data_IF_322134598839
#
_entry.id   IF_322134598839
#
_cell.length_a   1.000
_cell.length_b   1.000
_cell.length_c   1.000
_cell.angle_alpha   90.00
_cell.angle_beta   90.00
_cell.angle_gamma   90.00
#
_symmetry.space_group_name_H-M   'P 1'
#
loop_
_entity.id
_entity.type
_entity.pdbx_description
1 polymer ?
#
# COMPACT_ATOMS: atom_id res chain seq x y z
N UNK A 1 -27.23 -9.76 22.02
CA UNK A 1 -26.43 -8.04 21.35
C UNK A 1 -27.21 -6.84 21.72
N UNK A 2 -28.31 -7.21 22.42
CA UNK A 2 -29.28 -5.81 23.35
C UNK A 2 -28.81 -5.26 24.00
N UNK A 3 -27.35 -5.35 24.76
CA UNK A 3 -26.41 -5.14 26.22
C UNK A 3 -25.47 -4.09 25.39
N UNK A 4 -25.26 -4.10 24.42
CA UNK A 4 -23.50 -3.40 23.59
C UNK A 4 -24.32 -1.94 23.93
N UNK A 5 -23.50 -1.09 24.46
CA UNK A 5 -23.48 0.57 24.62
C UNK A 5 -23.48 1.34 23.04
N UNK A 6 -24.12 2.05 22.85
CA UNK A 6 -24.24 2.96 21.60
C UNK A 6 -22.85 3.49 21.20
N UNK A 7 -22.01 3.40 22.03
CA UNK A 7 -20.99 4.47 22.04
C UNK A 7 -20.17 3.16 21.77
N UNK A 8 -19.98 2.20 22.01
CA UNK A 8 -19.13 1.27 21.87
C UNK A 8 -19.49 0.73 20.09
N UNK A 9 -20.93 0.76 20.31
CA UNK A 9 -21.04 0.18 18.48
C UNK A 9 -20.45 1.40 17.60
N UNK A 10 -20.61 2.82 17.87
CA UNK A 10 -19.81 4.07 17.54
C UNK A 10 -18.43 3.77 16.88
N UNK A 11 -17.82 3.57 18.10
CA UNK A 11 -16.42 3.79 17.87
C UNK A 11 -15.91 2.39 17.26
N UNK A 12 -16.77 1.24 16.94
CA UNK A 12 -16.20 -0.03 15.71
C UNK A 12 -16.41 0.77 14.67
N UNK A 13 -17.30 1.13 14.56
CA UNK A 13 -17.97 1.68 12.82
C UNK A 13 -17.56 2.82 12.61
N UNK A 14 -16.42 3.62 13.26
CA UNK A 14 -15.52 4.40 13.15
C UNK A 14 -14.38 4.43 12.65
N UNK A 15 -13.73 2.61 12.70
CA UNK A 15 -12.66 2.22 12.38
C UNK A 15 -12.92 1.91 11.00
N UNK A 16 -14.12 1.25 10.57
CA UNK A 16 -14.27 0.43 9.20
C UNK A 16 -13.82 1.22 8.14
N UNK A 17 -13.61 1.06 6.91
CA UNK A 17 -12.83 1.31 6.10
C UNK A 17 -14.39 1.74 4.98
N UNK A 18 -13.93 3.32 4.16
CA UNK A 18 -15.29 3.04 3.07
C UNK A 18 -15.76 2.05 2.26
N UNK A 19 -15.26 1.08 1.77
CA UNK A 19 -15.48 -0.44 1.34
C UNK A 19 -16.19 -1.17 2.06
N UNK A 20 -16.06 -1.42 3.39
CA UNK A 20 -16.63 -1.92 4.42
C UNK A 20 -17.82 -1.29 4.71
N UNK A 21 -17.86 -0.13 4.67
CA UNK A 21 -19.59 0.46 4.95
C UNK A 21 -20.35 0.54 4.06
N UNK A 22 -19.76 0.50 2.93
CA UNK A 22 -20.21 0.63 1.37
C UNK A 22 -21.17 -0.91 1.54
N UNK A 23 -20.38 -1.76 1.79
CA UNK A 23 -20.64 -3.18 2.31
C UNK A 23 -21.92 -3.64 2.92
N UNK A 24 -21.43 -2.63 4.37
CA UNK A 24 -22.64 -3.28 5.34
C UNK A 24 -23.89 -1.84 5.61
N UNK A 25 -24.14 -1.36 5.02
CA UNK A 25 -24.99 0.03 5.17
C UNK A 25 -26.17 -1.20 4.48
N UNK A 26 -26.41 -1.53 3.15
CA UNK A 26 -27.45 -1.88 3.14
C UNK A 26 -27.70 -3.69 3.57
N UNK A 27 -26.76 -4.93 4.55
CA UNK A 27 -27.20 -5.62 4.81
C UNK A 27 -27.32 -5.51 5.85
N UNK A 28 -26.87 -4.87 7.04
CA UNK A 28 -27.17 -4.89 8.44
C UNK A 28 -28.33 -4.90 9.00
N UNK A 29 -28.86 -5.61 9.11
CA UNK A 29 -30.28 -6.12 10.05
C UNK A 29 -30.53 -5.39 11.05
N UNK A 30 -29.57 -5.81 12.18
CA UNK A 30 -29.73 -5.22 13.64
C UNK A 30 -30.16 -3.64 13.57
N UNK A 31 -31.35 -3.52 14.28
CA UNK A 31 -31.45 -1.74 14.18
C UNK A 31 -30.71 -0.73 14.49
N UNK A 32 -29.94 -0.85 15.69
CA UNK A 32 -28.82 -0.18 16.68
C UNK A 32 -27.76 0.08 15.47
N UNK A 33 -26.97 -1.25 14.90
CA UNK A 33 -26.25 -1.20 13.84
C UNK A 33 -26.36 -0.22 12.95
N UNK A 34 -27.78 -0.68 12.49
CA UNK A 34 -28.26 -0.29 11.19
C UNK A 34 -27.52 1.51 11.00
N UNK A 35 -28.21 1.94 12.07
CA UNK A 35 -28.46 3.03 12.28
C UNK A 35 -27.13 3.79 12.42
N UNK A 36 -26.37 3.03 13.19
CA UNK A 36 -24.89 4.20 13.39
C UNK A 36 -24.36 3.64 11.93
N UNK A 37 -24.30 2.34 11.27
CA UNK A 37 -23.26 2.27 10.08
C UNK A 37 -23.90 2.76 9.27
N UNK A 38 -25.32 3.22 9.18
CA UNK A 38 -26.20 4.58 8.08
C UNK A 38 -25.10 6.28 8.41
N UNK A 39 -25.71 6.44 9.54
CA UNK A 39 -24.58 7.67 10.21
C UNK A 39 -23.45 8.09 9.51
N UNK A 40 -22.72 6.71 9.61
CA UNK A 40 -21.48 7.45 9.02
C UNK A 40 -21.38 6.99 7.78
N UNK A 41 -21.51 5.94 6.98
CA UNK A 41 -21.67 5.75 5.89
C UNK A 41 -22.56 6.93 4.78
N UNK A 42 -23.13 8.11 5.03
CA UNK A 42 -24.08 9.13 5.24
C UNK A 42 -23.21 10.40 4.86
N UNK A 43 -22.52 10.33 5.86
CA UNK A 43 -21.91 11.68 6.67
C UNK A 43 -20.01 11.56 6.24
N UNK A 44 -20.10 10.36 6.31
CA UNK A 44 -18.56 9.71 6.23
C UNK A 44 -17.72 10.75 4.78
N UNK A 45 -16.96 11.67 5.00
CA UNK A 45 -16.22 12.43 4.03
C UNK A 45 -14.93 12.35 3.88
N UNK A 46 -14.34 11.78 2.91
CA UNK A 46 -12.56 11.97 2.43
C UNK A 46 -12.14 12.84 1.61
N UNK A 47 -10.78 12.40 2.27
CA UNK A 47 -10.16 14.16 1.91
C UNK A 47 -9.03 13.07 1.28
N UNK A 48 -7.91 13.99 0.10
CA UNK A 48 -6.73 13.37 -0.13
C UNK A 48 -6.06 15.39 0.14
N UNK A 49 -4.66 14.55 1.03
CA UNK A 49 -4.01 16.32 1.01
C UNK A 49 -2.76 15.94 0.54
N UNK A 50 -2.67 16.98 -0.65
CA UNK A 50 -1.65 16.80 -1.33
C UNK A 50 -0.67 18.29 -1.10
N UNK A 51 0.48 17.78 -0.59
CA UNK A 51 1.81 18.96 -0.06
C UNK A 51 2.60 19.51 -1.34
N UNK A 52 3.81 20.41 -1.39
CA UNK A 52 4.21 20.86 -2.36
C UNK A 52 5.29 21.63 -1.92
N UNK A 53 6.48 21.42 -1.87
CA UNK A 53 7.38 22.16 -1.70
C UNK A 53 7.90 23.68 -2.51
N UNK A 54 8.05 24.70 -2.28
CA UNK A 54 8.35 25.81 -2.97
C UNK A 54 9.77 26.13 -2.04
N UNK A 55 10.64 27.00 -2.76
CA UNK A 55 12.01 27.54 -2.33
C UNK A 55 11.28 28.44 -0.65
N UNK A 56 10.54 29.18 -0.50
CA UNK A 56 10.38 29.91 0.50
C UNK A 56 9.11 28.97 1.89
N UNK A 57 8.60 27.73 1.00
CA UNK A 57 8.08 26.66 2.30
C UNK A 57 7.41 25.74 1.55
N UNK A 58 6.07 25.44 1.87
CA UNK A 58 5.39 24.49 1.92
C UNK A 58 3.70 24.74 1.64
N UNK A 59 2.93 24.57 0.18
CA UNK A 59 1.65 24.89 0.02
C UNK A 59 0.88 23.66 0.24
N UNK A 60 0.11 23.43 0.75
CA UNK A 60 -1.14 22.43 1.10
C UNK A 60 -1.98 22.52 0.17
N UNK A 61 -2.70 21.69 0.09
CA UNK A 61 -4.30 21.66 -0.44
C UNK A 61 -5.37 20.25 -0.09
N UNK A 62 -6.42 20.30 0.02
CA UNK A 62 -7.45 19.39 0.20
C UNK A 62 -8.08 19.25 -1.24
N UNK A 63 -8.42 17.73 -1.80
CA UNK A 63 -8.76 17.14 -2.26
C UNK A 63 -10.27 16.43 -2.01
N UNK A 64 -11.62 16.48 -2.52
CA UNK A 64 -12.61 15.72 -2.32
C UNK A 64 -12.24 14.33 -3.12
N UNK A 65 -12.65 12.88 -2.84
CA UNK A 65 -12.85 11.80 -3.42
C UNK A 65 -12.47 11.79 -4.69
N UNK A 66 -13.23 12.85 -5.47
CA UNK A 66 -13.05 13.24 -6.91
C UNK A 66 -11.86 13.36 -7.65
N UNK A 67 -11.09 14.36 -6.24
CA UNK A 67 -9.50 14.64 -7.02
C UNK A 67 -10.10 16.23 -7.06
N UNK A 68 -11.19 16.99 -6.88
CA UNK A 68 -11.19 18.15 -6.93
C UNK A 68 -10.56 18.88 -6.13
N UNK A 69 -9.98 19.87 -6.43
CA UNK A 69 -9.64 20.61 -5.02
C UNK A 69 -10.40 21.85 -4.75
N UNK A 70 -10.58 21.52 -3.43
CA UNK A 70 -11.31 22.59 -2.39
C UNK A 70 -10.68 23.51 -1.68
N UNK A 71 -10.62 24.73 -2.13
CA UNK A 71 -10.07 25.60 -1.60
C UNK A 71 -10.86 25.93 -0.35
N UNK A 72 -11.95 25.84 -0.37
CA UNK A 72 -12.56 26.87 0.97
C UNK A 72 -12.50 25.49 1.74
N UNK A 73 -11.96 24.59 2.08
CA UNK A 73 -11.89 23.46 3.38
C UNK A 73 -10.13 23.48 3.69
N UNK A 74 -10.43 23.83 4.48
CA UNK A 74 -9.15 24.18 5.42
C UNK A 74 -8.94 22.87 6.74
N UNK A 75 -7.76 22.97 7.25
CA UNK A 75 -7.98 22.17 8.41
C UNK A 75 -8.82 22.02 9.83
N UNK A 76 -9.27 23.51 10.22
CA UNK A 76 -9.73 23.88 10.75
C UNK A 76 -11.34 23.33 10.80
N UNK A 77 -11.90 22.91 9.26
CA UNK A 77 -13.09 22.60 8.92
C UNK A 77 -13.10 21.23 9.15
N UNK A 78 -11.93 20.48 8.98
CA UNK A 78 -11.53 19.21 8.99
C UNK A 78 -11.77 18.88 10.19
N UNK A 79 -10.47 19.38 11.12
CA UNK A 79 -10.70 19.04 12.47
C UNK A 79 -12.10 19.41 13.13
N UNK A 80 -13.12 20.39 13.05
CA UNK A 80 -14.20 20.53 13.31
C UNK A 80 -15.25 19.21 13.44
N UNK A 81 -14.77 18.95 12.04
CA UNK A 81 -15.59 17.69 11.51
C UNK A 81 -14.54 16.39 12.05
N UNK A 82 -14.14 15.93 13.09
CA UNK A 82 -13.42 14.56 13.16
C UNK A 82 -13.82 13.63 13.20
N UNK A 83 -15.41 13.15 13.55
CA UNK A 83 -15.97 11.94 13.89
C UNK A 83 -16.56 11.56 12.70
N UNK A 84 -16.09 12.34 11.09
CA UNK A 84 -16.71 11.82 9.92
C UNK A 84 -15.61 11.99 8.76
N UNK A 85 -14.56 13.39 9.01
CA UNK A 85 -13.77 13.56 8.21
C UNK A 85 -12.84 12.51 8.54
N UNK A 86 -12.26 11.93 7.35
CA UNK A 86 -11.00 10.83 7.20
C UNK A 86 -9.85 11.19 5.76
N UNK A 87 -8.76 11.19 6.30
CA UNK A 87 -7.71 11.29 5.29
C UNK A 87 -7.30 10.06 4.91
N UNK A 88 -7.60 9.42 3.51
CA UNK A 88 -7.25 8.02 2.57
C UNK A 88 -5.47 8.74 1.94
N UNK A 89 -5.49 9.76 1.52
CA UNK A 89 -4.67 9.66 0.58
C UNK A 89 -3.80 11.35 1.21
N UNK A 90 -2.29 11.19 1.42
CA UNK A 90 -1.22 11.88 1.60
C UNK A 90 -0.39 12.08 0.48
N UNK A 91 -0.15 12.78 -0.04
CA UNK A 91 0.80 12.82 -1.20
C UNK A 91 1.96 14.00 -1.54
N UNK A 92 3.14 13.98 -1.64
CA UNK A 92 3.92 14.75 -2.18
C UNK A 92 4.08 14.93 -3.71
N UNK A 93 3.60 15.85 -4.08
CA UNK A 93 3.19 16.85 -5.26
C UNK A 93 4.49 17.81 -6.01
N UNK A 94 5.45 17.43 -4.80
CA UNK A 94 6.84 18.69 -5.77
C UNK A 94 7.29 18.95 -7.10
N UNK A 95 7.10 17.51 -7.91
CA UNK A 95 8.04 17.73 -8.85
C UNK A 95 6.66 16.84 -10.27
N UNK A 96 5.31 16.91 -9.63
CA UNK A 96 4.37 16.58 -10.59
C UNK A 96 4.01 18.24 -11.35
N UNK A 97 3.70 17.25 -12.92
CA UNK A 97 3.34 18.40 -13.44
C UNK A 97 1.83 19.05 -13.38
N UNK A 98 1.26 19.08 -11.41
CA UNK A 98 0.02 19.14 -11.19
C UNK A 98 -0.78 20.44 -11.21
N UNK A 99 -1.17 20.58 -11.99
CA UNK A 99 -2.62 21.60 -11.67
C UNK A 99 -2.27 22.78 -11.85
N UNK A 100 -3.06 23.79 -12.63
CA UNK A 100 -2.57 25.15 -12.33
C UNK A 100 -3.37 26.18 -11.66
N UNK A 101 -3.67 25.53 -10.23
CA UNK A 101 -4.29 26.13 -9.43
C UNK A 101 -3.85 26.60 -7.87
N UNK A 102 -1.93 26.39 -8.20
CA UNK A 102 -1.41 26.61 -6.66
C UNK A 102 -1.57 28.06 -6.31
N UNK A 103 -1.74 28.71 -7.31
CA UNK A 103 -1.24 30.47 -7.20
C UNK A 103 -2.03 31.16 -5.69
N UNK A 104 -3.11 30.31 -5.92
CA UNK A 104 -4.15 30.82 -4.75
C UNK A 104 -3.48 30.12 -3.45
N UNK A 105 -3.04 29.21 -3.31
CA UNK A 105 -2.96 28.20 -1.77
C UNK A 105 -1.84 29.02 -1.33
N UNK A 106 -2.19 29.10 -0.05
CA UNK A 106 -0.85 29.64 0.73
C UNK A 106 -0.11 29.02 1.33
N UNK A 107 1.12 29.99 1.28
CA UNK A 107 2.19 29.34 1.52
C UNK A 107 2.87 29.32 3.58
N UNK A 108 2.87 27.76 3.78
CA UNK A 108 2.84 27.18 5.08
C UNK A 108 4.74 27.60 5.29
N UNK A 109 5.45 28.16 6.51
CA UNK A 109 6.56 27.39 7.29
C UNK A 109 6.89 25.79 7.22
N UNK A 110 8.10 25.84 7.14
CA UNK A 110 7.90 24.00 8.28
C UNK A 110 7.23 23.75 8.94
N UNK A 111 7.54 24.59 10.41
CA UNK A 111 7.19 24.55 11.64
C UNK A 111 5.45 24.75 11.94
N UNK A 112 4.91 25.48 10.58
CA UNK A 112 3.37 25.60 10.10
C UNK A 112 2.52 24.20 9.61
N UNK A 113 3.72 24.19 9.02
CA UNK A 113 3.27 22.60 8.36
C UNK A 113 3.01 21.49 9.45
N UNK A 114 4.27 21.49 9.73
CA UNK A 114 4.52 20.14 10.68
C UNK A 114 3.00 20.38 12.10
N UNK A 115 3.06 21.05 12.17
CA UNK A 115 1.89 21.52 13.15
C UNK A 115 0.59 21.19 12.60
N UNK A 116 0.48 21.61 11.23
CA UNK A 116 -0.95 20.39 10.61
C UNK A 116 -0.87 19.17 10.37
N UNK A 117 0.65 19.06 10.27
CA UNK A 117 0.77 17.63 9.64
C UNK A 117 0.31 16.84 11.39
N UNK A 118 0.54 16.94 12.17
CA UNK A 118 0.32 16.53 13.63
C UNK A 118 -1.20 16.77 13.99
N UNK A 119 -1.81 17.43 14.03
CA UNK A 119 -3.07 17.52 13.77
C UNK A 119 -4.47 16.95 13.18
N UNK A 120 -3.58 16.46 11.33
CA UNK A 120 -4.57 15.64 10.92
C UNK A 120 -4.35 14.49 10.79
N UNK A 121 -2.85 13.78 11.77
CA UNK A 121 -2.69 12.46 11.66
C UNK A 121 -3.37 11.79 12.39
N UNK A 122 -4.38 11.96 13.45
CA UNK A 122 -5.14 11.16 14.01
C UNK A 122 -6.58 10.29 13.22
N UNK A 123 -6.78 11.76 11.63
CA UNK A 123 -7.75 11.62 11.16
C UNK A 123 -7.38 10.85 9.57
N UNK A 124 -6.14 10.18 9.38
CA UNK A 124 -5.71 9.36 8.18
C UNK A 124 -6.53 8.06 8.96
N UNK A 125 -7.10 7.94 7.73
CA UNK A 125 -7.57 6.48 7.93
C UNK A 125 -6.73 5.07 7.69
N UNK A 126 -7.12 4.56 8.80
CA UNK A 126 -5.85 3.24 9.03
C UNK A 126 -5.91 1.74 7.62
N UNK A 127 -7.21 1.91 7.57
CA UNK A 127 -7.77 0.94 6.43
C UNK A 127 -7.74 1.20 5.10
N UNK A 128 -7.42 2.46 4.45
CA UNK A 128 -7.81 2.61 3.19
C UNK A 128 -6.63 3.81 3.05
N UNK A 129 -6.05 4.23 3.96
CA UNK A 129 -4.98 5.35 3.92
C UNK A 129 -3.33 4.63 3.44
N UNK A 130 -3.15 5.78 2.17
CA UNK A 130 -2.52 5.72 1.11
C UNK A 130 -1.37 7.00 1.45
N UNK A 131 0.13 6.57 1.58
CA UNK A 131 1.14 7.35 1.18
C UNK A 131 1.75 7.75 -0.04
N UNK A 132 2.27 8.46 -0.73
CA UNK A 132 2.74 8.60 -1.99
C UNK A 132 3.97 9.49 -2.16
N UNK A 133 5.19 9.54 -2.40
CA UNK A 133 6.32 10.46 -2.27
C UNK A 133 7.19 10.22 -3.56
N UNK A 134 6.96 9.24 -4.17
CA UNK A 134 7.43 9.07 -5.59
C UNK A 134 7.98 10.43 -6.56
N UNK A 135 6.71 11.32 -6.58
CA UNK A 135 7.21 12.83 -7.48
C UNK A 135 6.96 13.87 -6.73
N UNK A 136 8.10 13.02 -5.26
CA UNK A 136 8.11 14.53 -4.35
C UNK A 136 9.55 14.97 -4.38
N UNK A 137 9.66 15.95 -3.67
CA UNK A 137 11.28 16.45 -3.20
C UNK A 137 11.51 15.43 -1.86
N UNK A 138 12.91 15.64 -2.24
CA UNK A 138 13.18 14.70 -0.44
C UNK A 138 12.89 15.74 0.43
N UNK A 139 13.33 17.25 0.24
CA UNK A 139 13.05 17.75 2.00
C UNK A 139 11.16 17.72 1.88
N UNK A 140 10.63 17.95 1.06
CA UNK A 140 8.96 17.35 1.67
C UNK A 140 8.72 16.29 1.90
N UNK A 141 9.44 14.92 1.47
CA UNK A 141 9.46 14.04 2.08
C UNK A 141 9.44 13.45 2.95
N UNK A 142 10.68 14.50 3.25
CA UNK A 142 11.33 14.18 4.49
C UNK A 142 10.32 14.54 5.88
N UNK A 143 9.73 16.07 5.79
CA UNK A 143 9.35 16.67 6.84
C UNK A 143 7.86 15.80 6.94
N UNK A 144 7.45 15.02 5.76
CA UNK A 144 5.86 14.72 6.24
C UNK A 144 6.24 13.26 6.85
N UNK A 145 7.40 12.48 6.39
CA UNK A 145 8.00 11.42 7.41
C UNK A 145 8.10 11.41 8.65
N UNK A 146 9.24 12.28 9.10
CA UNK A 146 9.56 12.81 10.27
C UNK A 146 8.01 13.29 11.17
N UNK A 147 6.80 14.02 10.67
CA UNK A 147 5.52 14.05 11.34
C UNK A 147 4.78 12.75 11.28
N UNK A 148 5.07 11.37 10.78
CA UNK A 148 4.11 10.54 10.83
C UNK A 148 4.58 9.30 11.19
N UNK A 149 5.98 9.47 11.88
CA UNK A 149 6.54 8.43 11.96
C UNK A 149 6.03 8.20 13.35
N UNK A 150 5.72 6.79 13.98
CA UNK A 150 5.28 6.29 14.52
C UNK A 150 3.77 6.28 15.46
N UNK A 151 3.20 7.31 14.84
CA UNK A 151 2.11 8.00 14.70
C UNK A 151 1.01 7.06 13.88
N UNK A 152 1.06 7.12 12.67
CA UNK A 152 0.50 6.53 11.41
C UNK A 152 0.93 5.34 11.13
N UNK A 153 -0.39 4.49 10.45
CA UNK A 153 0.01 3.37 10.10
C UNK A 153 -1.16 2.86 8.70
N UNK A 154 -0.12 2.74 7.59
CA UNK A 154 -1.11 2.87 6.43
C UNK A 154 -1.44 1.58 5.81
N UNK A 155 -2.26 1.50 4.71
CA UNK A 155 -2.29 0.31 4.01
C UNK A 155 -1.74 0.13 2.55
N UNK A 156 -1.17 1.14 2.17
CA UNK A 156 -0.38 1.53 0.73
C UNK A 156 0.51 2.67 1.00
N UNK A 157 2.19 2.11 0.62
CA UNK A 157 3.19 3.28 0.83
C UNK A 157 3.66 2.81 -0.60
N UNK A 158 4.09 4.99 -1.07
CA UNK A 158 5.15 4.66 -1.71
C UNK A 158 5.90 5.47 -2.32
N UNK A 159 7.41 4.99 -1.66
CA UNK A 159 8.36 6.41 -1.08
C UNK A 159 9.50 6.28 -1.86
N UNK A 160 9.77 7.50 -1.73
CA UNK A 160 10.74 7.56 -2.62
C UNK A 160 12.03 7.82 -1.60
N UNK A 161 13.56 7.24 -1.43
CA UNK A 161 14.58 7.19 -0.73
C UNK A 161 14.88 8.82 -0.36
N UNK A 162 14.80 9.32 0.78
CA UNK A 162 15.45 10.71 1.56
C UNK A 162 16.08 10.86 2.49
N UNK A 163 16.98 9.55 2.47
CA UNK A 163 18.27 9.17 3.59
C UNK A 163 17.38 8.05 4.60
N UNK A 164 18.15 8.46 5.94
CA UNK A 164 17.70 6.64 6.88
C UNK A 164 16.54 6.98 7.52
N UNK A 165 15.24 8.11 7.45
CA UNK A 165 13.75 8.71 7.77
C UNK A 165 12.87 8.02 7.50
N UNK A 166 13.65 7.65 5.54
CA UNK A 166 12.78 6.62 4.62
C UNK A 166 12.78 5.27 4.92
N UNK A 167 13.69 4.67 5.40
CA UNK A 167 14.18 3.76 5.65
C UNK A 167 13.20 3.23 6.88
N UNK A 168 13.59 3.75 8.18
CA UNK A 168 12.78 3.91 9.26
C UNK A 168 11.46 3.81 9.09
N UNK A 169 11.20 4.36 8.41
CA UNK A 169 9.68 4.65 8.73
C UNK A 169 9.04 3.44 7.65
N UNK A 170 9.38 2.99 6.47
CA UNK A 170 9.16 1.76 5.60
C UNK A 170 9.56 0.45 6.79
N UNK A 171 10.32 0.55 7.53
CA UNK A 171 10.59 -0.65 8.69
C UNK A 171 9.62 -0.45 9.60
N UNK A 172 9.04 0.65 10.22
CA UNK A 172 8.34 0.95 11.15
C UNK A 172 6.46 0.40 10.38
N UNK A 173 6.37 0.95 9.42
CA UNK A 173 5.16 0.29 9.11
C UNK A 173 5.04 -1.09 8.22
N UNK A 174 6.24 -1.79 8.11
CA UNK A 174 6.02 -3.32 7.86
C UNK A 174 6.03 -3.67 9.05
N UNK A 175 6.62 -3.41 9.55
CA UNK A 175 6.67 -4.20 11.57
C UNK A 175 5.20 -4.00 11.95
N UNK A 176 4.51 -2.45 12.06
CA UNK A 176 3.26 -2.42 13.01
C UNK A 176 2.13 -2.27 12.44
N UNK A 177 2.11 -2.13 10.85
CA UNK A 177 0.82 -1.95 10.09
C UNK A 177 0.01 -2.90 10.05
N UNK A 178 -0.57 -2.81 10.76
CA UNK A 178 -1.58 -4.47 10.34
C UNK A 178 -2.61 -3.85 8.83
N UNK A 179 -2.76 -3.06 8.70
CA UNK A 179 -3.32 -3.14 7.22
C UNK A 179 -2.26 -2.83 5.90
N UNK A 180 -1.20 -2.82 6.09
CA UNK A 180 -0.49 -2.78 5.00
C UNK A 180 -0.19 -3.99 4.06
N UNK A 181 -0.71 -3.56 2.89
CA UNK A 181 -1.16 -4.82 1.80
C UNK A 181 -0.21 -4.03 0.70
N UNK A 182 0.43 -2.68 0.27
CA UNK A 182 1.31 -2.65 -0.39
C UNK A 182 1.90 -1.79 -0.37
N UNK A 183 3.45 -1.64 -0.56
CA UNK A 183 4.71 -1.06 -0.80
C UNK A 183 5.46 -0.94 -1.62
N UNK A 184 5.92 0.31 -2.49
CA UNK A 184 6.40 0.91 -3.34
C UNK A 184 7.99 1.39 -2.85
N UNK A 185 9.09 1.04 -3.31
CA UNK A 185 10.22 1.79 -2.45
C UNK A 185 10.35 2.12 -4.19
N UNK A 186 11.37 3.25 -4.45
CA UNK A 186 11.59 4.22 -5.80
C UNK A 186 12.78 5.33 -5.49
N UNK A 187 13.02 5.36 -6.75
CA UNK A 187 14.01 6.49 -6.53
C UNK A 187 15.93 6.00 -6.74
N UNK A 188 16.61 6.80 -6.03
CA UNK A 188 17.88 6.69 -6.18
C UNK A 188 18.40 6.15 -4.90
N UNK A 189 19.09 5.46 -4.20
CA UNK A 189 20.59 5.27 -2.82
C UNK A 189 19.41 4.76 -1.86
N UNK A 190 18.57 3.97 -2.24
CA UNK A 190 17.79 2.95 -1.08
C UNK A 190 19.10 2.06 -1.12
N UNK A 191 19.31 1.85 0.06
CA UNK A 191 20.42 0.70 0.94
C UNK A 191 19.71 -0.48 -0.23
N UNK A 192 21.13 -1.66 0.29
CA UNK A 192 20.45 -2.95 -0.53
C UNK A 192 20.04 -3.31 0.92
N UNK A 193 20.46 -3.64 1.63
CA UNK A 193 19.35 -4.37 2.99
C UNK A 193 17.91 -3.84 2.83
N UNK A 194 17.46 -2.82 2.08
CA UNK A 194 15.85 -2.46 1.60
C UNK A 194 15.61 -3.73 0.86
N UNK A 195 16.16 -4.86 1.03
CA UNK A 195 15.67 -6.42 0.22
C UNK A 195 15.13 -7.14 1.46
N UNK A 196 15.74 -6.64 2.69
CA UNK A 196 14.88 -7.44 3.86
C UNK A 196 14.12 -7.41 4.44
N UNK A 197 13.83 -6.08 4.40
CA UNK A 197 12.35 -5.42 4.54
C UNK A 197 11.41 -5.60 3.53
N UNK A 198 11.56 -5.70 2.30
CA UNK A 198 10.84 -5.59 1.45
C UNK A 198 10.58 -7.91 1.45
N UNK A 199 11.75 -8.56 1.69
CA UNK A 199 11.64 -9.96 2.16
C UNK A 199 10.42 -9.69 3.05
N UNK A 200 10.90 -9.53 4.45
CA UNK A 200 9.75 -9.65 5.02
C UNK A 200 8.52 -8.95 5.53
N UNK A 201 7.92 -8.05 4.82
CA UNK A 201 6.82 -7.46 4.36
C UNK A 201 6.25 -8.58 3.17
N UNK A 202 7.04 -9.44 2.39
CA UNK A 202 6.49 -10.35 1.55
C UNK A 202 6.03 -11.87 2.19
N UNK A 203 6.62 -11.89 3.38
CA UNK A 203 6.44 -12.80 4.20
C UNK A 203 5.32 -12.72 5.11
N UNK A 204 4.65 -11.59 5.21
CA UNK A 204 3.73 -11.02 5.76
C UNK A 204 2.36 -11.73 4.93
N UNK A 205 2.57 -11.75 3.90
CA UNK A 205 0.93 -12.57 2.71
C UNK A 205 0.54 -14.00 3.55
N UNK A 206 -0.23 -14.04 3.70
CA UNK A 206 -1.08 -15.41 4.06
C UNK A 206 -2.75 -14.98 3.73
N UNK A 207 -3.13 -16.11 4.00
CA UNK A 207 -4.84 -16.39 3.29
C UNK A 207 -5.84 -15.38 3.70
N UNK A 208 -6.40 -14.37 2.87
CA UNK A 208 -6.81 -13.13 3.38
C UNK A 208 -6.53 -12.37 3.47
N UNK A 209 -4.98 -12.04 3.42
CA UNK A 209 -4.18 -11.00 3.46
C UNK A 209 -3.04 -11.03 2.50
N UNK A 210 -3.55 -10.45 0.96
CA UNK A 210 -2.13 -10.50 -0.10
C UNK A 210 -1.52 -9.08 0.55
N UNK A 211 0.40 -9.61 -0.18
CA UNK A 211 0.59 -8.25 0.41
C UNK A 211 1.51 -7.91 -1.55
N UNK A 212 1.84 -6.55 -1.81
CA UNK A 212 2.46 -6.71 -2.91
C UNK A 212 3.35 -5.00 -2.54
N UNK A 213 4.45 -5.91 -3.48
CA UNK A 213 6.19 -5.48 -3.27
C UNK A 213 6.34 -5.00 -4.57
N UNK A 214 6.52 -3.32 -4.95
CA UNK A 214 7.42 -2.98 -6.02
C UNK A 214 8.56 -2.11 -5.74
N UNK A 215 9.80 -3.03 -6.23
CA UNK A 215 11.23 -2.46 -6.12
C UNK A 215 11.35 -1.32 -7.56
N UNK A 216 11.44 0.04 -7.69
CA UNK A 216 11.83 0.62 -8.68
C UNK A 216 13.02 1.47 -8.13
N UNK A 217 14.16 1.02 -7.46
CA UNK A 217 15.33 1.76 -7.62
C UNK A 217 16.32 0.61 -8.33
N UNK A 218 17.57 1.53 -8.61
CA UNK A 218 18.61 1.32 -9.50
C UNK A 218 19.74 0.65 -8.64
N UNK A 219 19.51 0.96 -7.58
CA UNK A 219 20.40 0.72 -6.14
C UNK A 219 20.24 -0.86 -5.57
N UNK A 220 19.26 -1.27 -5.61
CA UNK A 220 18.30 -2.18 -4.94
C UNK A 220 18.48 -3.44 -6.13
N UNK A 221 19.54 -4.20 -6.05
CA UNK A 221 19.71 -5.18 -7.01
C UNK A 221 18.90 -6.52 -6.47
N UNK A 222 17.88 -7.04 -7.17
CA UNK A 222 16.96 -8.41 -6.99
C UNK A 222 17.72 -9.28 -7.76
N UNK A 223 18.50 -10.39 -7.46
CA UNK A 223 19.18 -11.39 -8.27
C UNK A 223 18.34 -12.75 -7.95
N UNK A 224 18.82 -13.62 -8.92
CA UNK A 224 18.30 -14.63 -8.42
C UNK A 224 17.98 -15.41 -7.39
N UNK A 225 18.95 -15.45 -6.98
CA UNK A 225 19.12 -16.16 -5.20
C UNK A 225 18.27 -15.66 -4.33
N UNK A 226 17.90 -14.00 -4.54
CA UNK A 226 16.70 -13.69 -3.48
C UNK A 226 15.63 -14.11 -4.16
N UNK A 227 15.07 -14.39 -5.42
CA UNK A 227 14.04 -14.97 -5.81
C UNK A 227 13.45 -16.25 -5.38
N UNK A 228 15.04 -16.83 -5.40
CA UNK A 228 14.80 -18.40 -5.37
C UNK A 228 14.39 -18.57 -3.68
N UNK A 229 15.14 -17.64 -2.80
CA UNK A 229 15.01 -17.75 -1.49
C UNK A 229 13.57 -17.82 -0.92
N UNK A 230 12.93 -16.64 -1.43
CA UNK A 230 11.39 -16.73 -1.43
C UNK A 230 10.38 -17.91 -1.87
N UNK A 231 10.91 -18.21 -3.03
CA UNK A 231 10.41 -19.27 -3.69
C UNK A 231 10.25 -20.96 -2.72
N UNK A 232 11.41 -20.53 -2.40
CA UNK A 232 11.60 -21.91 -1.42
C UNK A 232 10.90 -21.61 0.02
N UNK A 233 10.84 -20.62 0.92
CA UNK A 233 9.86 -20.31 1.68
C UNK A 233 8.44 -21.11 1.61
N UNK A 234 8.35 -20.42 0.10
CA UNK A 234 6.68 -20.65 -0.27
C UNK A 234 6.48 -22.28 -0.82
N UNK A 235 7.96 -22.56 -1.23
CA UNK A 235 7.40 -24.37 -1.92
C UNK A 235 7.47 -25.11 -0.67
N UNK A 236 7.65 -24.79 0.73
CA UNK A 236 7.97 -25.12 2.08
C UNK A 236 6.91 -25.29 2.75
N UNK A 237 6.14 -24.15 2.44
CA UNK A 237 4.67 -23.96 3.17
C UNK A 237 3.22 -23.94 2.53
N UNK A 238 3.41 -23.93 1.65
CA UNK A 238 2.35 -23.25 0.26
C UNK A 238 1.69 -22.42 0.80
N UNK A 239 1.58 -21.53 2.19
CA UNK A 239 0.80 -20.88 2.77
C UNK A 239 1.02 -19.10 2.76
N UNK A 240 2.21 -19.22 1.63
CA UNK A 240 2.29 -17.43 0.97
C UNK A 240 1.47 -17.05 0.35
N UNK A 241 0.49 -16.13 0.11
CA UNK A 241 0.30 -15.09 -0.60
C UNK A 241 0.70 -13.66 -1.19
N UNK A 242 1.50 -13.34 -1.89
CA UNK A 242 2.36 -12.02 -2.37
C UNK A 242 2.68 -11.87 -3.87
N UNK A 243 3.03 -10.51 -4.02
CA UNK A 243 3.42 -10.44 -5.42
C UNK A 243 4.92 -9.61 -5.13
N UNK A 244 5.55 -9.59 -5.54
CA UNK A 244 7.02 -8.66 -6.05
C UNK A 244 7.58 -8.51 -7.39
N UNK A 245 7.33 -7.27 -7.97
CA UNK A 245 7.61 -6.30 -8.99
C UNK A 245 8.46 -5.92 -9.02
N UNK A 246 9.73 -5.78 -10.27
CA UNK A 246 10.72 -4.58 -10.15
C UNK A 246 10.28 -4.17 -11.54
N UNK A 247 10.50 -2.55 -11.50
CA UNK A 247 10.14 -1.70 -12.59
C UNK A 247 11.09 -1.40 -13.14
N UNK A 248 12.30 -1.69 -12.99
CA UNK A 248 13.62 -1.76 -14.18
C UNK A 248 13.60 -3.05 -15.31
N UNK A 249 14.03 -2.62 -16.07
CA UNK A 249 14.39 -3.73 -17.04
C UNK A 249 15.81 -4.38 -16.09
N UNK A 250 15.61 -5.80 -15.66
CA UNK A 250 16.92 -6.66 -15.69
C UNK A 250 17.68 -5.99 -16.83
N UNK A 251 18.94 -5.36 -16.89
CA UNK A 251 19.97 -5.02 -17.72
C UNK A 251 19.54 -6.48 -18.61
N UNK A 252 19.77 -5.70 -19.95
CA UNK A 252 19.76 -7.09 -20.84
C UNK A 252 21.11 -7.60 -21.06
N UNK A 253 22.16 -7.60 -19.52
CA UNK A 253 23.63 -7.50 -19.45
C UNK A 253 23.61 -9.31 -19.75
N UNK A 254 23.68 -10.53 -20.95
CA UNK A 254 24.27 -11.96 -20.91
C UNK A 254 23.57 -12.79 -20.09
N UNK A 255 23.34 -12.54 -18.64
CA UNK A 255 22.73 -13.68 -17.51
C UNK A 255 21.20 -14.10 -17.61
N UNK A 256 20.97 -14.23 -19.01
CA UNK A 256 19.92 -14.59 -18.64
C UNK A 256 20.33 -16.54 -18.38
N UNK A 257 21.10 -16.90 -18.06
CA UNK A 257 20.84 -18.52 -17.66
C UNK A 257 21.16 -18.68 -16.45
N UNK A 258 20.61 -17.83 -15.33
CA UNK A 258 20.82 -17.84 -13.97
C UNK A 258 19.73 -18.41 -12.91
N UNK A 259 18.69 -17.55 -14.18
CA UNK A 259 17.09 -18.05 -13.66
C UNK A 259 16.59 -19.20 -14.34
N UNK A 260 17.24 -19.60 -15.06
CA UNK A 260 16.77 -20.59 -16.48
C UNK A 260 16.61 -22.02 -14.87
N UNK A 261 17.63 -22.68 -14.24
CA UNK A 261 18.21 -23.78 -13.65
C UNK A 261 16.51 -23.45 -12.25
N UNK A 262 16.29 -22.81 -12.39
CA UNK A 262 14.97 -21.99 -11.18
C UNK A 262 13.71 -22.95 -11.97
N UNK A 263 13.70 -22.95 -13.49
CA UNK A 263 12.60 -22.81 -14.18
C UNK A 263 12.35 -24.19 -14.63
N UNK A 264 13.52 -25.03 -14.80
CA UNK A 264 13.53 -26.30 -15.50
C UNK A 264 13.53 -27.17 -13.99
N UNK A 265 13.57 -27.01 -12.75
CA UNK A 265 12.96 -27.73 -11.76
C UNK A 265 11.54 -28.16 -11.55
N UNK A 266 10.80 -27.43 -11.95
CA UNK A 266 9.56 -28.13 -12.25
C UNK A 266 8.84 -29.33 -13.73
N UNK A 267 10.19 -29.59 -14.31
CA UNK A 267 9.55 -30.47 -15.46
C UNK A 267 8.74 -29.62 -16.65
N UNK A 268 8.63 -28.41 -16.68
CA UNK A 268 8.04 -27.58 -17.60
C UNK A 268 8.99 -27.32 -18.48
N UNK A 269 8.61 -27.79 -20.15
CA UNK A 269 9.57 -27.05 -20.80
C UNK A 269 9.44 -25.84 -21.02
N UNK A 270 11.01 -24.92 -20.90
CA UNK A 270 11.65 -23.63 -21.18
C UNK A 270 11.07 -23.27 -22.32
N UNK A 271 9.90 -22.06 -22.40
CA UNK A 271 9.37 -21.71 -23.84
C UNK A 271 9.54 -20.01 -24.41
N UNK A 272 10.64 -19.80 -25.20
CA UNK A 272 11.02 -18.58 -25.61
C UNK A 272 10.06 -17.51 -24.93
N UNK A 273 10.57 -16.82 -24.09
CA UNK A 273 10.18 -15.50 -24.10
C UNK A 273 8.30 -15.76 -23.20
N UNK A 274 8.85 -14.68 -21.88
CA UNK A 274 7.35 -13.78 -21.65
C UNK A 274 6.37 -14.65 -20.86
N UNK A 275 6.49 -16.17 -21.08
CA UNK A 275 5.44 -17.31 -20.26
C UNK A 275 6.05 -17.31 -18.75
N UNK A 276 5.10 -17.08 -17.74
CA UNK A 276 5.84 -17.09 -16.54
C UNK A 276 5.78 -18.21 -16.44
N UNK A 277 6.53 -19.42 -15.28
CA UNK A 277 6.76 -20.72 -14.74
C UNK A 277 5.65 -20.80 -13.80
N UNK A 278 4.80 -21.26 -13.76
CA UNK A 278 3.95 -22.05 -12.76
C UNK A 278 4.01 -22.92 -12.27
N UNK A 279 4.08 -23.10 -11.08
CA UNK A 279 3.99 -24.15 -10.53
C UNK A 279 3.36 -25.01 -9.08
N UNK A 280 2.36 -25.42 -9.22
CA UNK A 280 1.80 -26.21 -8.00
C UNK A 280 1.80 -26.21 -6.94
N UNK A 281 1.35 -26.11 -5.91
CA UNK A 281 1.98 -26.56 -4.47
C UNK A 281 1.01 -28.45 -4.38
N UNK A 282 2.22 -28.87 -4.12
CA UNK A 282 1.99 -30.44 -3.77
C UNK A 282 0.66 -30.62 -2.85
N UNK A 283 0.54 -30.00 -2.28
CA UNK A 283 -0.26 -30.44 -0.89
C UNK A 283 -1.11 -29.23 -0.15
N UNK A 284 -0.85 -28.23 -1.06
CA UNK A 284 -1.61 -26.87 -0.93
C UNK A 284 -2.73 -26.79 -1.87
N UNK A 285 -4.07 -25.71 -1.91
CA UNK A 285 -4.32 -25.07 -2.94
C UNK A 285 -3.91 -23.43 -3.39
N UNK A 286 -2.67 -24.26 -3.47
CA UNK A 286 -1.74 -22.27 -4.06
C UNK A 286 -0.41 -22.92 -5.38
N UNK A 287 -0.46 -21.30 -5.97
CA UNK A 287 0.77 -21.82 -6.97
C UNK A 287 1.39 -20.53 -6.77
N UNK A 288 2.48 -20.73 -7.28
CA UNK A 288 4.04 -19.56 -7.82
C UNK A 288 4.15 -19.79 -9.16
N UNK A 289 4.06 -18.14 -9.62
CA UNK A 289 4.09 -17.68 -10.76
C UNK A 289 5.60 -16.96 -10.64
N UNK A 290 6.78 -17.39 -11.19
CA UNK A 290 7.74 -17.16 -11.66
C UNK A 290 7.99 -16.42 -12.84
N UNK A 291 8.72 -14.94 -13.05
CA UNK A 291 8.86 -14.58 -14.71
C UNK A 291 10.38 -13.82 -14.33
N UNK A 292 10.85 -13.79 -15.26
CA UNK A 292 11.97 -12.33 -15.70
C UNK A 292 11.12 -11.12 -16.05
N UNK A 293 9.97 -10.90 -16.47
CA UNK A 293 9.25 -9.71 -16.98
C UNK A 293 8.76 -8.94 -15.53
N UNK A 294 7.76 -8.08 -15.26
CA UNK A 294 7.36 -7.00 -14.66
C UNK A 294 6.75 -7.55 -13.46
N UNK A 295 6.69 -8.76 -13.31
CA UNK A 295 6.37 -9.29 -11.83
C UNK A 295 7.71 -10.32 -11.97
N UNK A 296 8.45 -10.55 -10.81
CA UNK A 296 9.47 -11.71 -10.37
C UNK A 296 9.00 -12.88 -9.59
N UNK A 297 7.95 -12.57 -8.47
CA UNK A 297 7.12 -13.78 -8.24
C UNK A 297 5.82 -13.40 -7.67
N UNK A 298 5.32 -14.49 -8.43
CA UNK A 298 3.65 -14.34 -7.21
C UNK A 298 3.20 -15.49 -7.07
N UNK A 299 2.84 -15.47 -5.59
CA UNK A 299 2.44 -16.59 -4.97
C UNK A 299 0.74 -16.41 -4.52
N UNK A 300 -0.10 -17.03 -4.90
CA UNK A 300 -1.23 -17.14 -4.59
C UNK A 300 -2.14 -18.60 -3.76
N UNK A 301 -2.64 -18.14 -3.14
CA UNK A 301 -3.98 -19.22 -2.59
C UNK A 301 -5.08 -19.29 -2.43
N UNK A 302 -5.31 -20.42 -2.83
CA UNK A 302 -7.45 -20.48 -2.94
C UNK A 302 -7.96 -19.89 -1.35
N UNK A 303 -8.71 -18.62 -2.17
CA UNK A 303 -9.73 -18.36 -1.03
C UNK A 303 -10.79 -18.17 -1.00
N UNK A 304 -11.28 -19.09 -1.81
CA UNK A 304 -12.50 -19.43 -2.23
C UNK A 304 -13.88 -19.33 -0.61
N UNK A 305 -13.26 -19.49 0.03
CA UNK A 305 -14.08 -19.32 1.84
C UNK A 305 -14.40 -18.45 1.79
N UNK A 306 -14.09 -17.53 0.68
CA UNK A 306 -13.81 -15.46 1.05
C UNK A 306 -14.67 -14.95 -0.40
N UNK A 307 -15.21 -13.77 -0.19
CA UNK A 307 -16.50 -13.40 -1.39
C UNK A 307 -15.44 -13.55 -2.68
N UNK A 308 -14.29 -13.19 -2.71
CA UNK A 308 -13.68 -13.23 -3.66
C UNK A 308 -12.00 -13.93 -3.51
N UNK A 309 -11.79 -14.97 -5.05
CA UNK A 309 -10.48 -15.80 -4.43
C UNK A 309 -9.99 -15.17 -6.37
N UNK A 310 -8.43 -14.69 -5.79
CA UNK A 310 -7.70 -13.86 -6.62
C UNK A 310 -7.02 -14.99 -7.37
N UNK A 311 -6.91 -16.15 -6.94
CA UNK A 311 -5.92 -17.43 -7.72
C UNK A 311 -7.48 -17.71 -8.83
N UNK A 312 -8.89 -18.25 -8.44
CA UNK A 312 -9.51 -18.44 -9.15
C UNK A 312 -9.68 -17.32 -10.60
N UNK A 313 -10.07 -15.89 -10.17
CA UNK A 313 -9.98 -14.82 -11.11
C UNK A 313 -8.55 -14.77 -12.27
N UNK A 314 -7.48 -14.68 -11.49
CA UNK A 314 -6.47 -14.82 -12.24
C UNK A 314 -6.02 -16.15 -13.62
N UNK A 315 -5.89 -16.82 -12.67
CA UNK A 315 -5.61 -18.67 -13.07
C UNK A 315 -6.51 -19.58 -12.59
N UNK A 316 -7.98 -19.38 -13.37
CA UNK A 316 -8.65 -20.13 -13.33
C UNK A 316 -8.12 -21.76 -13.71
N UNK A 317 -7.70 -22.37 -14.50
CA UNK A 317 -7.09 -23.05 -15.37
C UNK A 317 -6.41 -23.75 -13.97
N UNK A 318 -5.78 -23.27 -13.07
CA UNK A 318 -4.87 -23.59 -11.92
C UNK A 318 -5.82 -24.14 -10.51
N UNK A 319 -6.70 -23.54 -10.75
CA UNK A 319 -7.46 -23.59 -9.86
C UNK A 319 -8.86 -24.98 -9.09
N UNK A 320 -8.37 -25.58 -9.96
CA UNK A 320 -9.34 -27.20 -10.02
C UNK A 320 -8.81 -28.06 -9.49
N UNK A 321 -8.87 -27.76 -7.33
CA UNK A 321 -7.78 -28.62 -6.77
C UNK A 321 -9.20 -29.32 -5.86
#
# INVERSE_FOLDING_TARGET
MEAVPLKFVDSVVEQLGWETLTELAPNVRHWRWKHVIYLHYRNRVYYEVVFRKEEQGFKHAFKDKKGKLDLLINARMILKNRRFARIFYVRDATKGRCSPHWDNVQLLSESATQKLLGSIAPLIDRVSGKFKSFSGSAECTNVLLTSFSRKVYLRELTLRYCGQIAYDFLEDQINNSHFLSYVRIAGRNWPQSSLDLIRKFCLKGRLGRRTEATVASRDVVINSGYIKSLFNVWRTGGDLNFCLYYDWTIADDDDDDELGPLLNQGGVKSNPSWVPTTVVHRTKKSIACVSNSYYLIQCFICECRFLRCNLKERYPEYHNF
#
